data_IF_098572178246
#
_entry.id   IF_098572178246
#
_cell.length_a   1.000
_cell.length_b   1.000
_cell.length_c   1.000
_cell.angle_alpha   90.00
_cell.angle_beta   90.00
_cell.angle_gamma   90.00
#
_symmetry.space_group_name_H-M   'P 1'
#
loop_
_entity.id
_entity.type
_entity.pdbx_description
1 polymer ?
#
# COMPACT_ATOMS: atom_id res chain seq x y z
N UNK A 1 -14.52 17.55 18.80
CA UNK A 1 -14.49 16.39 18.69
C UNK A 1 -16.46 16.75 18.09
N UNK A 2 -16.43 15.90 17.45
CA UNK A 2 -17.85 16.01 16.65
C UNK A 2 -18.79 15.23 17.23
N UNK A 3 -18.48 13.92 17.53
CA UNK A 3 -19.25 12.78 18.67
C UNK A 3 -18.98 12.53 20.19
N UNK A 4 -17.60 12.93 20.34
CA UNK A 4 -17.13 12.47 21.02
C UNK A 4 -17.82 13.42 23.19
N UNK A 5 -18.49 13.91 22.77
CA UNK A 5 -19.34 14.33 23.91
C UNK A 5 -20.61 13.71 24.11
N UNK A 6 -20.84 13.04 23.07
CA UNK A 6 -22.31 12.40 23.43
C UNK A 6 -22.09 10.86 23.96
N UNK A 7 -22.79 10.24 24.98
CA UNK A 7 -22.60 9.13 25.46
C UNK A 7 -23.66 8.29 24.50
N UNK A 8 -22.55 7.11 24.37
CA UNK A 8 -22.55 6.17 23.84
C UNK A 8 -24.37 5.42 23.35
N UNK A 9 -25.39 5.56 24.47
CA UNK A 9 -26.41 4.95 24.98
C UNK A 9 -27.44 6.36 24.31
N UNK A 10 -27.14 7.42 23.98
CA UNK A 10 -27.41 8.40 23.52
C UNK A 10 -27.50 8.78 21.91
N UNK A 11 -26.36 7.87 21.51
CA UNK A 11 -25.50 8.23 20.17
C UNK A 11 -26.78 7.70 18.95
N UNK A 12 -27.55 8.99 18.37
CA UNK A 12 -28.55 8.47 17.33
C UNK A 12 -27.70 8.39 15.71
N UNK A 13 -28.52 7.95 14.78
CA UNK A 13 -28.10 7.82 13.43
C UNK A 13 -27.96 9.42 12.99
N UNK A 14 -28.45 10.31 13.44
CA UNK A 14 -28.40 11.45 13.13
C UNK A 14 -27.43 12.12 13.30
N UNK A 15 -27.05 12.49 14.61
CA UNK A 15 -25.48 12.57 15.35
C UNK A 15 -23.74 12.09 14.15
N UNK A 16 -24.73 11.01 13.53
CA UNK A 16 -23.17 10.46 12.83
C UNK A 16 -23.75 11.03 11.47
N UNK A 17 -24.76 11.95 10.67
CA UNK A 17 -25.20 12.12 9.52
C UNK A 17 -24.18 13.59 9.41
N UNK A 18 -24.55 14.31 11.02
CA UNK A 18 -23.76 15.59 11.09
C UNK A 18 -22.68 15.12 10.98
N UNK A 19 -22.01 14.70 11.65
CA UNK A 19 -20.43 13.91 11.42
C UNK A 19 -20.15 13.93 10.06
N UNK A 20 -20.63 13.23 9.51
CA UNK A 20 -20.34 13.03 7.91
C UNK A 20 -20.62 14.50 7.02
N UNK A 21 -22.01 15.26 7.26
CA UNK A 21 -21.71 16.52 6.83
C UNK A 21 -20.76 17.28 7.11
N UNK A 22 -20.63 17.52 8.08
CA UNK A 22 -18.72 18.16 8.66
C UNK A 22 -17.65 17.67 8.45
N UNK A 23 -17.36 16.48 8.33
CA UNK A 23 -16.43 16.05 7.30
C UNK A 23 -16.50 16.25 5.96
N UNK A 24 -17.32 16.21 5.14
CA UNK A 24 -17.23 16.60 3.77
C UNK A 24 -16.86 17.86 3.35
N UNK A 25 -17.29 18.75 4.14
CA UNK A 25 -16.93 20.24 4.99
C UNK A 25 -15.56 20.67 4.89
N UNK A 26 -14.38 19.78 5.40
CA UNK A 26 -13.38 19.71 5.88
C UNK A 26 -12.31 19.67 4.46
N UNK A 27 -11.86 20.62 4.75
CA UNK A 27 -10.01 20.89 3.37
C UNK A 27 -9.06 19.85 4.10
N UNK A 28 -8.58 18.76 3.74
CA UNK A 28 -7.23 18.24 4.29
C UNK A 28 -6.64 18.94 3.17
N UNK A 29 -5.31 19.10 2.95
CA UNK A 29 -4.23 19.47 1.57
C UNK A 29 -4.91 20.58 0.72
N UNK A 30 -5.94 21.41 1.48
CA UNK A 30 -6.12 21.99 0.31
C UNK A 30 -7.33 21.41 -0.24
N UNK A 31 -7.80 20.46 -0.45
CA UNK A 31 -9.04 19.59 -1.05
C UNK A 31 -10.34 19.03 -0.25
N UNK A 32 -11.31 19.34 -0.65
CA UNK A 32 -12.29 18.83 0.39
C UNK A 32 -12.26 17.32 0.35
N UNK A 33 -12.63 17.33 1.88
CA UNK A 33 -12.49 15.34 2.26
C UNK A 33 -13.74 14.83 0.85
N UNK A 34 -13.25 13.69 0.18
CA UNK A 34 -14.24 13.03 -0.55
C UNK A 34 -15.32 12.22 0.25
N UNK A 35 -16.45 11.54 -0.66
CA UNK A 35 -17.34 10.44 -0.49
C UNK A 35 -16.31 9.05 0.27
N UNK A 36 -15.42 8.81 -0.14
CA UNK A 36 -14.91 7.50 0.20
C UNK A 36 -13.90 7.49 1.51
N UNK A 37 -13.48 8.42 1.42
CA UNK A 37 -12.79 9.55 2.63
C UNK A 37 -13.78 9.45 4.03
N UNK A 38 -14.94 10.06 3.86
CA UNK A 38 -15.77 10.14 4.94
C UNK A 38 -16.59 8.93 5.39
N UNK A 39 -16.65 7.73 4.55
CA UNK A 39 -17.32 6.92 4.82
C UNK A 39 -16.05 5.81 5.78
N UNK A 40 -14.76 6.18 5.16
CA UNK A 40 -13.56 5.34 6.33
C UNK A 40 -13.64 5.60 7.50
N UNK A 41 -13.82 6.93 7.67
CA UNK A 41 -14.36 7.41 9.40
C UNK A 41 -15.34 6.93 10.06
N UNK A 42 -16.44 6.96 9.14
CA UNK A 42 -17.43 6.33 9.77
C UNK A 42 -17.81 4.89 9.80
N UNK A 43 -16.31 4.16 9.11
CA UNK A 43 -16.16 2.45 9.19
C UNK A 43 -15.55 2.13 10.63
N UNK A 44 -14.54 2.93 11.04
CA UNK A 44 -13.93 2.84 12.23
C UNK A 44 -15.11 3.33 13.49
N UNK A 45 -15.83 4.21 13.41
CA UNK A 45 -17.17 4.87 14.42
C UNK A 45 -17.70 3.19 14.68
N UNK A 46 -18.26 2.84 13.10
CA UNK A 46 -19.07 1.45 13.38
C UNK A 46 -18.25 0.28 14.06
N UNK A 47 -17.20 0.19 13.67
CA UNK A 47 -16.37 -0.88 14.46
C UNK A 47 -16.48 -0.48 15.64
N UNK A 48 -16.16 0.60 16.21
CA UNK A 48 -16.50 0.73 17.82
C UNK A 48 -17.82 0.69 18.43
N UNK A 49 -18.82 1.19 17.52
CA UNK A 49 -20.00 0.87 17.73
C UNK A 49 -20.45 -0.45 18.02
N UNK A 50 -20.35 -1.54 16.97
CA UNK A 50 -20.01 -2.71 17.12
C UNK A 50 -19.50 -3.70 18.35
N UNK A 51 -18.79 -3.23 18.29
CA UNK A 51 -17.57 -4.09 19.54
C UNK A 51 -18.85 -3.64 21.19
N UNK A 52 -19.29 -1.83 21.05
CA UNK A 52 -20.32 -1.72 22.33
C UNK A 52 -21.38 -2.82 21.77
N UNK A 53 -22.31 -2.63 21.19
CA UNK A 53 -23.31 -3.73 20.86
C UNK A 53 -22.98 -5.14 21.32
N UNK A 54 -21.60 -5.53 20.85
CA UNK A 54 -20.94 -7.09 21.27
C UNK A 54 -21.02 -6.86 23.22
N UNK A 55 -20.41 -5.76 23.38
CA UNK A 55 -20.29 -6.10 24.85
C UNK A 55 -21.89 -5.25 26.07
N UNK A 56 -22.62 -5.62 25.02
CA UNK A 56 -23.98 -5.09 25.47
C UNK A 56 -24.26 -3.59 26.34
N UNK A 57 -23.16 -2.57 25.85
CA UNK A 57 -23.51 -1.13 26.15
C UNK A 57 -23.95 -0.74 25.48
N UNK A 58 -25.03 -0.90 24.25
CA UNK A 58 -25.64 -0.32 23.62
C UNK A 58 -26.58 -1.98 22.44
N UNK A 59 -27.73 -1.39 22.42
CA UNK A 59 -28.42 -2.63 22.00
C UNK A 59 -28.21 -2.79 20.26
N UNK A 60 -27.82 -1.77 19.84
CA UNK A 60 -27.80 -1.41 18.05
C UNK A 60 -27.46 -0.22 17.89
N UNK A 61 -26.28 -0.71 16.83
CA UNK A 61 -25.29 0.40 16.17
C UNK A 61 -26.26 1.20 15.55
N UNK A 62 -26.13 2.45 15.44
CA UNK A 62 -26.48 3.47 14.82
C UNK A 62 -25.92 3.41 13.63
N UNK A 63 -24.39 3.63 13.73
CA UNK A 63 -24.00 3.22 11.75
C UNK A 63 -24.48 2.68 11.31
N UNK A 64 -25.20 1.34 11.08
CA UNK A 64 -25.26 0.88 10.27
C UNK A 64 -27.26 0.90 10.17
N UNK A 65 -27.68 1.83 10.34
CA UNK A 65 -29.11 2.50 10.43
C UNK A 65 -28.82 3.39 9.12
N UNK A 66 -27.58 3.81 8.76
CA UNK A 66 -27.51 5.26 7.76
C UNK A 66 -27.34 4.66 6.44
N UNK A 67 -27.93 5.27 5.65
CA UNK A 67 -28.23 4.91 4.28
C UNK A 67 -27.30 5.71 3.55
N UNK A 68 -25.86 5.22 3.07
CA UNK A 68 -24.89 6.10 2.64
C UNK A 68 -24.86 6.02 0.85
N UNK A 69 -24.81 6.83 0.28
CA UNK A 69 -24.46 6.78 -0.78
C UNK A 69 -23.14 6.12 -1.48
N UNK A 70 -23.25 5.26 -2.24
CA UNK A 70 -22.63 4.23 -2.65
C UNK A 70 -21.22 5.29 -3.16
N UNK A 71 -19.93 5.07 -2.92
CA UNK A 71 -18.80 6.19 -3.69
C UNK A 71 -18.72 5.59 -5.55
N UNK A 72 -18.30 6.91 -5.69
CA UNK A 72 -18.19 6.47 -7.33
C UNK A 72 -17.14 6.19 -7.40
N UNK A 73 -16.91 5.17 -7.80
CA UNK A 73 -15.68 4.38 -8.87
C UNK A 73 -14.74 5.13 -9.63
N UNK A 74 -13.94 5.77 -9.47
CA UNK A 74 -12.85 6.36 -10.28
C UNK A 74 -12.62 5.30 -11.23
N UNK A 75 -12.64 5.29 -12.27
CA UNK A 75 -12.04 4.37 -13.40
C UNK A 75 -10.86 4.66 -13.71
N UNK A 76 -10.07 3.74 -13.29
CA UNK A 76 -8.28 4.37 -13.20
C UNK A 76 -7.85 3.97 -14.74
N UNK A 77 -7.50 5.12 -15.43
CA UNK A 77 -7.18 5.54 -17.10
C UNK A 77 -5.62 4.31 -16.49
N UNK A 78 -5.65 3.62 -17.76
CA UNK A 78 -4.43 2.68 -18.07
C UNK A 78 -3.72 3.61 -19.16
N UNK A 79 -2.42 3.81 -18.76
CA UNK A 79 -1.70 4.67 -19.64
C UNK A 79 -1.61 3.74 -20.75
N UNK A 80 -1.35 5.20 -22.07
CA UNK A 80 -0.84 4.42 -23.40
C UNK A 80 0.62 3.96 -23.71
N UNK A 81 0.51 3.36 -24.29
CA UNK A 81 2.19 3.07 -25.23
C UNK A 81 2.91 4.26 -24.46
N UNK A 82 2.88 5.19 -25.50
CA UNK A 82 3.96 6.12 -25.46
C UNK A 82 3.86 6.98 -24.42
N UNK A 83 2.98 7.01 -23.26
CA UNK A 83 3.18 7.17 -21.75
C UNK A 83 4.19 6.51 -21.34
N UNK A 84 3.96 5.10 -21.33
CA UNK A 84 5.04 4.22 -20.44
C UNK A 84 6.47 4.17 -21.38
N UNK A 85 6.73 4.73 -22.53
CA UNK A 85 8.31 5.00 -23.15
C UNK A 85 8.04 5.99 -22.51
N UNK A 86 7.73 7.33 -22.33
CA UNK A 86 7.95 8.36 -21.77
C UNK A 86 9.24 7.77 -20.61
N UNK A 87 8.03 7.15 -19.55
CA UNK A 87 8.23 6.85 -18.66
C UNK A 87 9.57 6.02 -18.15
N UNK A 88 9.55 5.19 -19.17
CA UNK A 88 11.03 4.53 -19.32
C UNK A 88 12.15 5.72 -19.54
N UNK A 89 12.21 6.15 -20.75
CA UNK A 89 13.33 7.41 -21.10
C UNK A 89 13.52 8.34 -19.56
N UNK A 90 12.28 8.20 -18.90
CA UNK A 90 12.48 9.61 -17.87
C UNK A 90 13.41 8.71 -16.81
N UNK A 91 13.03 7.06 -16.77
CA UNK A 91 13.55 6.44 -15.38
C UNK A 91 14.87 6.07 -15.86
N UNK A 92 15.25 6.22 -17.27
CA UNK A 92 17.08 5.72 -17.84
C UNK A 92 17.56 7.00 -16.61
N UNK A 93 17.28 8.01 -16.66
CA UNK A 93 18.12 8.96 -16.19
C UNK A 93 18.06 9.35 -14.35
N UNK A 94 17.43 8.80 -13.94
CA UNK A 94 17.20 8.33 -12.53
C UNK A 94 18.23 6.86 -11.93
N UNK A 95 18.65 7.40 -10.48
CA UNK A 95 19.97 6.48 -10.43
C UNK A 95 19.28 5.02 -10.15
N UNK A 96 20.14 4.19 -10.53
CA UNK A 96 19.92 2.88 -10.98
C UNK A 96 19.22 1.91 -10.21
N UNK A 97 18.87 2.53 -8.46
CA UNK A 97 18.30 2.11 -7.56
C UNK A 97 17.08 1.91 -7.83
N UNK A 98 16.33 3.05 -7.85
CA UNK A 98 14.99 3.77 -8.59
C UNK A 98 14.34 3.34 -9.28
N UNK A 99 15.41 3.45 -10.70
CA UNK A 99 15.02 2.64 -11.68
C UNK A 99 14.44 1.37 -12.06
N UNK A 100 15.32 0.38 -11.02
CA UNK A 100 15.44 -0.92 -10.95
C UNK A 100 14.14 -1.20 -9.87
N UNK A 101 13.83 0.12 -9.00
CA UNK A 101 12.48 -0.53 -8.63
C UNK A 101 11.17 -0.29 -9.17
N UNK A 102 11.21 0.68 -9.76
CA UNK A 102 9.98 1.06 -10.84
C UNK A 102 9.68 -0.03 -11.87
N UNK A 103 10.76 -0.45 -12.43
CA UNK A 103 10.77 -1.64 -13.47
C UNK A 103 10.18 -2.87 -12.82
N UNK A 104 10.96 -2.96 -11.89
CA UNK A 104 10.33 -4.54 -11.06
C UNK A 104 8.67 -4.27 -10.39
N UNK A 105 8.32 -3.09 -9.95
CA UNK A 105 6.67 -2.83 -9.86
C UNK A 105 5.99 -2.61 -11.19
N UNK A 106 6.62 -2.42 -12.37
CA UNK A 106 5.67 -2.27 -13.67
C UNK A 106 5.66 -3.96 -14.18
N UNK A 107 7.03 -5.00 -14.05
CA UNK A 107 6.86 -5.87 -14.41
C UNK A 107 6.08 -7.31 -13.42
N UNK A 108 5.90 -6.86 -12.22
CA UNK A 108 5.69 -7.81 -11.24
C UNK A 108 4.31 -7.50 -10.37
N UNK A 109 3.57 -5.94 -10.55
CA UNK A 109 2.87 -5.58 -10.05
C UNK A 109 2.84 -5.43 -8.18
N UNK A 110 4.03 -6.03 -8.10
CA UNK A 110 3.78 -6.03 -6.47
C UNK A 110 4.01 -4.65 -6.03
N UNK A 111 3.31 -4.57 -4.11
CA UNK A 111 2.84 -3.58 -3.77
C UNK A 111 4.61 -2.96 -3.68
N UNK A 112 4.18 -1.79 -3.24
CA UNK A 112 5.90 -1.33 -2.33
C UNK A 112 6.69 -1.53 -1.37
N UNK A 113 5.60 -2.25 -0.80
CA UNK A 113 6.25 -2.67 0.99
C UNK A 113 6.96 -4.42 0.28
N UNK A 114 6.21 -4.94 -0.46
CA UNK A 114 6.78 -6.31 -1.04
C UNK A 114 8.12 -5.88 -2.02
N UNK A 115 8.01 -5.09 -2.46
CA UNK A 115 9.26 -4.20 -3.56
C UNK A 115 10.18 -4.02 -2.38
N UNK A 116 10.07 -3.45 -1.57
CA UNK A 116 11.10 -2.93 -0.24
C UNK A 116 11.82 -4.09 0.32
N UNK A 117 10.73 -5.30 0.80
CA UNK A 117 11.27 -6.28 1.66
C UNK A 117 11.98 -7.28 0.48
N UNK A 118 12.09 -7.14 -0.77
CA UNK A 118 12.58 -8.29 -1.82
C UNK A 118 14.13 -8.25 -1.52
N UNK A 119 14.96 -9.55 -1.68
CA UNK A 119 16.30 -9.85 -1.17
C UNK A 119 16.61 -10.68 -2.30
N UNK A 120 18.42 -11.11 -2.49
CA UNK A 120 18.52 -11.72 -3.56
C UNK A 120 18.18 -12.91 -3.73
N UNK A 121 17.51 -13.68 -2.02
CA UNK A 121 17.84 -15.08 -2.07
C UNK A 121 16.02 -15.34 -2.82
N UNK A 122 15.07 -14.51 -2.62
CA UNK A 122 13.69 -14.14 -3.36
C UNK A 122 13.93 -14.67 -4.84
N UNK A 123 14.90 -14.68 -5.62
CA UNK A 123 15.28 -14.82 -7.14
C UNK A 123 15.60 -16.11 -7.23
N UNK A 124 15.27 -17.22 -7.99
CA UNK A 124 15.96 -18.55 -8.17
C UNK A 124 15.77 -18.31 -10.06
N UNK A 125 16.70 -18.77 -10.42
CA UNK A 125 16.96 -18.67 -12.01
C UNK A 125 16.18 -20.28 -12.68
N UNK A 126 15.78 -19.80 -13.60
CA UNK A 126 15.15 -20.70 -14.79
C UNK A 126 15.97 -20.67 -15.80
N UNK A 127 15.39 -21.79 -16.68
CA UNK A 127 15.77 -21.92 -18.03
C UNK A 127 15.80 -20.27 -18.67
N UNK A 128 14.69 -19.71 -18.88
CA UNK A 128 14.20 -18.88 -19.25
C UNK A 128 14.14 -17.60 -19.25
N UNK A 129 14.36 -17.09 -17.40
CA UNK A 129 14.27 -16.35 -16.78
C UNK A 129 14.74 -16.15 -15.13
N UNK A 130 13.64 -15.70 -14.38
CA UNK A 130 14.09 -15.52 -13.10
C UNK A 130 12.31 -16.21 -12.13
N UNK A 131 12.60 -16.70 -11.30
CA UNK A 131 10.89 -16.76 -10.49
C UNK A 131 11.40 -16.03 -9.13
N UNK A 132 10.70 -15.32 -8.93
CA UNK A 132 10.59 -14.06 -7.53
C UNK A 132 9.78 -14.43 -6.67
N UNK A 133 9.98 -15.17 -5.56
CA UNK A 133 9.23 -15.55 -4.71
C UNK A 133 9.08 -14.54 -3.60
N UNK A 134 7.24 -13.77 -3.74
CA UNK A 134 6.78 -12.50 -3.01
C UNK A 134 6.33 -13.07 -1.60
N UNK A 135 7.40 -12.84 -0.24
CA UNK A 135 6.50 -13.73 0.57
C UNK A 135 6.61 -12.54 2.15
N UNK A 136 7.44 -11.47 1.39
CA UNK A 136 7.11 -10.41 3.27
C UNK A 136 6.84 -9.19 2.55
N UNK A 137 6.71 -8.23 3.45
CA UNK A 137 6.64 -6.90 2.91
C UNK A 137 7.39 -5.98 4.23
N UNK A 138 7.78 -4.87 3.95
CA UNK A 138 8.00 -4.04 4.67
C UNK A 138 7.64 -2.76 4.49
N UNK A 139 7.32 -2.01 6.30
CA UNK A 139 6.51 -0.71 6.46
C UNK A 139 7.56 -0.19 7.36
N UNK A 140 7.55 1.45 6.57
CA UNK A 140 8.19 2.18 8.25
C UNK A 140 7.02 2.53 8.93
N UNK A 141 7.34 2.37 10.13
CA UNK A 141 6.71 2.67 11.26
C UNK A 141 7.19 4.15 12.18
N UNK A 142 6.27 4.69 12.58
CA UNK A 142 7.24 6.10 13.13
C UNK A 142 7.15 5.12 14.82
N UNK A 143 8.41 5.86 15.10
CA UNK A 143 9.63 5.21 16.43
C UNK A 143 9.93 4.05 16.29
N UNK A 144 9.45 3.11 15.19
CA UNK A 144 10.38 1.45 15.37
C UNK A 144 11.16 1.76 13.88
N UNK A 145 11.44 2.52 12.60
CA UNK A 145 11.65 2.31 11.81
C UNK A 145 10.99 1.03 10.53
N UNK A 146 12.16 0.94 9.64
CA UNK A 146 11.46 -0.32 9.00
C UNK A 146 11.24 -1.58 10.11
N UNK A 147 10.02 -1.81 9.72
CA UNK A 147 9.26 -3.91 10.51
C UNK A 147 8.97 -4.32 8.94
N UNK A 148 9.52 -5.42 9.14
CA UNK A 148 9.37 -6.74 8.02
C UNK A 148 8.05 -7.65 8.97
N UNK A 149 7.18 -7.84 8.03
CA UNK A 149 6.40 -8.88 8.16
C UNK A 149 6.02 -9.66 6.83
N UNK A 150 4.98 -10.84 7.43
CA UNK A 150 4.43 -11.46 6.26
C UNK A 150 3.21 -10.63 4.80
N UNK A 151 3.00 -10.64 3.78
CA UNK A 151 2.57 -10.14 2.93
C UNK A 151 1.04 -9.28 3.36
N UNK A 152 0.05 -8.63 3.09
CA UNK A 152 -1.02 -8.39 3.48
C UNK A 152 -2.40 -9.56 3.64
N UNK A 153 -2.17 -10.30 2.97
CA UNK A 153 -3.22 -11.75 2.98
C UNK A 153 -2.32 -12.85 3.94
N UNK A 154 -0.96 -12.69 4.32
CA UNK A 154 -0.25 -14.06 4.77
C UNK A 154 -0.02 -14.77 3.58
N UNK A 155 -0.01 -14.50 2.83
CA UNK A 155 -0.19 -15.98 1.81
C UNK A 155 1.58 -15.08 0.88
N UNK A 156 1.83 -16.39 0.27
CA UNK A 156 3.19 -16.17 -0.28
C UNK A 156 3.02 -16.39 -2.02
N UNK A 157 3.65 -15.95 -3.33
CA UNK A 157 3.30 -15.71 -4.33
C UNK A 157 4.33 -15.83 -5.25
N UNK A 158 4.54 -16.61 -6.36
CA UNK A 158 5.50 -16.52 -7.59
C UNK A 158 5.09 -15.86 -8.67
N UNK A 159 5.79 -14.97 -8.89
CA UNK A 159 5.75 -14.31 -10.20
C UNK A 159 7.03 -14.45 -10.92
N UNK A 160 7.11 -14.95 -12.33
CA UNK A 160 7.90 -15.34 -13.31
C UNK A 160 8.23 -13.65 -13.83
N UNK A 161 9.50 -13.22 -14.25
CA UNK A 161 10.52 -12.51 -14.85
C UNK A 161 11.33 -12.85 -15.75
N UNK A 162 11.08 -12.22 -16.93
CA UNK A 162 11.54 -12.59 -18.54
C UNK A 162 13.00 -12.58 -18.39
N UNK A 163 13.61 -12.91 -19.84
CA UNK A 163 15.28 -12.87 -19.33
C UNK A 163 15.92 -11.18 -19.34
N UNK A 164 14.96 -10.46 -19.81
CA UNK A 164 15.75 -9.04 -19.99
C UNK A 164 15.52 -8.65 -18.92
N UNK A 165 15.02 -8.68 -17.95
CA UNK A 165 14.76 -8.25 -16.61
C UNK A 165 15.89 -9.10 -15.99
N UNK A 166 15.74 -10.40 -15.75
CA UNK A 166 16.46 -11.22 -15.34
C UNK A 166 18.32 -10.20 -15.39
N UNK A 167 18.66 -10.55 -17.18
CA UNK A 167 19.69 -9.03 -17.36
C UNK A 167 20.26 -8.27 -16.56
N UNK A 168 18.94 -7.32 -16.47
CA UNK A 168 19.24 -6.13 -15.64
C UNK A 168 19.21 -6.52 -13.74
N UNK A 169 18.56 -7.27 -13.57
CA UNK A 169 18.65 -7.48 -11.75
C UNK A 169 20.07 -8.42 -11.45
N UNK A 170 20.95 -8.96 -12.79
CA UNK A 170 22.11 -9.74 -12.72
C UNK A 170 23.54 -8.38 -12.93
N UNK A 171 23.27 -7.77 -13.56
CA UNK A 171 23.96 -6.69 -13.94
C UNK A 171 24.16 -5.98 -12.70
N UNK A 172 22.83 -5.21 -12.12
CA UNK A 172 22.82 -4.61 -10.57
C UNK A 172 23.32 -5.52 -9.94
N UNK A 173 23.23 -6.74 -9.14
CA UNK A 173 23.70 -7.53 -8.18
C UNK A 173 25.42 -7.69 -8.55
N UNK A 174 25.52 -7.94 -9.49
CA UNK A 174 27.47 -7.70 -9.58
C UNK A 174 27.53 -6.19 -9.60
N UNK A 175 27.19 -5.39 -9.41
CA UNK A 175 27.88 -3.87 -9.52
C UNK A 175 27.64 -4.14 -7.86
N UNK A 176 26.56 -3.82 -7.42
CA UNK A 176 26.78 -4.10 -5.56
C UNK A 176 27.63 -4.89 -4.96
N UNK A 177 27.90 -5.75 -5.81
CA UNK A 177 28.88 -6.61 -4.78
C UNK A 177 30.23 -6.30 -5.18
N UNK A 178 30.87 -5.68 -6.36
CA UNK A 178 32.08 -4.66 -6.11
C UNK A 178 32.01 -3.85 -5.68
N UNK A 179 31.04 -2.91 -5.65
CA UNK A 179 30.44 -1.69 -4.16
C UNK A 179 31.16 -2.18 -3.26
N UNK A 180 30.26 -3.30 -2.42
CA UNK A 180 30.66 -3.95 -1.73
C UNK A 180 32.02 -4.51 -1.19
N UNK A 181 32.69 -4.97 -2.28
CA UNK A 181 33.99 -5.55 -2.13
C UNK A 181 35.36 -4.34 -2.45
N UNK A 182 34.97 -3.48 -2.74
CA UNK A 182 35.53 -1.65 -2.56
C UNK A 182 35.52 -1.81 -1.34
N UNK A 183 34.45 -1.80 -1.00
CA UNK A 183 34.24 -0.92 0.98
C UNK A 183 34.64 -1.48 2.21
N UNK A 184 34.93 -3.30 1.82
CA UNK A 184 35.60 -4.52 3.00
C UNK A 184 34.57 -4.71 3.56
N UNK A 185 32.95 -4.75 3.05
CA UNK A 185 32.14 -5.23 3.62
C UNK A 185 31.12 -6.30 2.86
N UNK A 186 30.14 -7.10 3.69
CA UNK A 186 29.43 -7.70 2.91
C UNK A 186 28.46 -7.06 1.94
N UNK A 187 27.88 -8.29 0.71
CA UNK A 187 26.73 -7.37 0.48
C UNK A 187 25.50 -7.45 1.00
N UNK A 188 24.63 -6.31 0.80
CA UNK A 188 23.32 -6.23 1.17
C UNK A 188 22.51 -7.51 1.21
N UNK A 189 21.81 -8.11 1.80
CA UNK A 189 20.64 -8.72 1.24
C UNK A 189 19.94 -8.12 0.43
N UNK A 190 19.59 -7.00 0.18
CA UNK A 190 18.63 -6.39 0.10
C UNK A 190 19.08 -5.46 -1.51
#
# INVERSE_FOLDING_TARGET
PMIGGIRLNKLRPMALENMLSELRKRKHHGKRINESTAQRYLSVVSAVLSDAKRNEIIEKNPARMLDLPTPQRTVQRIPTRSEVEKLLDTLAKEPRHYRLFYLLSMYTGCRRGELSALQWSDFTGTQNGLLLTVSRSRSSVPGKGNVEGATKNGKSREVYLSSDLRGILLAYKRRKQMEADKQRRRLSPY
#
